data_IF_007626775272
#
_entry.id   IF_007626775272
#
_cell.length_a   1.000
_cell.length_b   1.000
_cell.length_c   1.000
_cell.angle_alpha   90.00
_cell.angle_beta   90.00
_cell.angle_gamma   90.00
#
_symmetry.space_group_name_H-M   'P 1'
#
loop_
_entity.id
_entity.type
_entity.pdbx_description
1 polymer ?
#
# COMPACT_ATOMS: atom_id res chain seq x y z
N UNK A 1 31.66 2.33 10.01
CA UNK A 1 31.15 1.61 10.41
C UNK A 1 31.15 0.51 9.28
N UNK A 2 31.86 -1.21 10.54
CA UNK A 2 32.10 -2.59 10.10
C UNK A 2 30.51 -2.85 9.61
N UNK A 3 30.78 -3.33 8.21
CA UNK A 3 29.70 -4.12 7.69
C UNK A 3 29.45 -5.26 8.82
N UNK A 4 28.02 -5.49 8.83
CA UNK A 4 27.44 -6.80 9.43
C UNK A 4 26.35 -7.27 8.63
N UNK A 5 26.56 -8.73 8.13
CA UNK A 5 25.94 -9.35 8.00
C UNK A 5 24.28 -9.79 8.88
N UNK A 6 23.46 -9.25 7.79
CA UNK A 6 22.09 -9.99 8.48
C UNK A 6 21.86 -11.38 9.31
N UNK A 7 21.16 -11.52 9.94
CA UNK A 7 21.43 -12.82 10.47
C UNK A 7 19.68 -13.46 9.88
N UNK A 8 20.07 -14.61 9.24
CA UNK A 8 19.38 -15.51 7.95
C UNK A 8 17.95 -15.69 8.87
N UNK A 9 18.00 -15.47 10.22
CA UNK A 9 16.20 -15.17 11.16
C UNK A 9 15.44 -13.72 10.42
N UNK A 10 16.38 -12.91 10.60
CA UNK A 10 15.96 -11.43 10.34
C UNK A 10 15.41 -11.05 8.82
N UNK A 11 16.21 -11.96 7.70
CA UNK A 11 16.09 -11.51 6.42
C UNK A 11 14.97 -12.30 6.24
N UNK A 12 14.66 -14.00 6.71
CA UNK A 12 13.23 -14.57 6.57
C UNK A 12 12.42 -13.50 7.22
N UNK A 13 12.41 -12.67 8.23
CA UNK A 13 11.40 -12.08 9.40
C UNK A 13 10.83 -10.77 8.17
N UNK A 14 11.85 -10.12 7.60
CA UNK A 14 11.73 -9.19 6.55
C UNK A 14 10.97 -9.61 5.28
N UNK A 15 11.38 -10.36 4.98
CA UNK A 15 10.93 -11.18 3.65
C UNK A 15 9.30 -11.84 3.81
N UNK A 16 9.14 -12.50 4.67
CA UNK A 16 8.06 -12.35 5.30
C UNK A 16 7.20 -11.56 5.48
N UNK A 17 7.57 -10.01 6.12
CA UNK A 17 6.54 -9.20 6.22
C UNK A 17 6.50 -8.43 4.78
N UNK A 18 7.38 -8.02 3.82
CA UNK A 18 6.57 -8.33 2.89
C UNK A 18 6.07 -8.77 2.09
N UNK A 19 5.54 -9.70 2.51
CA UNK A 19 4.48 -10.86 1.86
C UNK A 19 3.25 -10.42 2.75
N UNK A 20 3.23 -10.14 3.75
CA UNK A 20 2.03 -9.68 4.72
C UNK A 20 1.20 -8.66 4.33
N UNK A 21 2.50 -7.84 4.37
CA UNK A 21 2.31 -6.25 4.37
C UNK A 21 1.42 -6.08 2.94
N UNK A 22 1.86 -6.87 1.74
CA UNK A 22 1.66 -6.68 0.23
C UNK A 22 0.37 -7.55 -0.18
N UNK A 23 0.77 -8.86 0.26
CA UNK A 23 -0.32 -10.08 -0.05
C UNK A 23 -0.98 -10.96 1.19
N UNK A 24 -0.55 -10.26 2.28
CA UNK A 24 -1.51 -10.95 3.97
C UNK A 24 -2.53 -11.32 3.35
N UNK A 25 -3.56 -12.49 4.01
CA UNK A 25 -4.79 -12.66 4.02
C UNK A 25 -5.17 -12.44 5.87
N UNK A 26 -6.35 -12.54 5.88
CA UNK A 26 -7.11 -12.11 7.17
C UNK A 26 -6.94 -14.03 8.25
N UNK A 27 -6.09 -14.93 7.44
CA UNK A 27 -6.21 -15.92 8.19
C UNK A 27 -5.27 -16.58 9.04
N UNK A 28 -3.91 -14.99 9.06
CA UNK A 28 -2.67 -15.27 9.96
C UNK A 28 -2.71 -14.11 10.96
N UNK A 29 -3.87 -12.53 10.61
CA UNK A 29 -3.63 -11.49 11.67
C UNK A 29 -4.91 -10.55 11.82
N UNK A 30 -4.82 -9.64 12.59
CA UNK A 30 -5.76 -8.60 12.76
C UNK A 30 -5.74 -7.40 11.31
N UNK A 31 -5.08 -7.74 10.34
CA UNK A 31 -4.42 -7.23 9.00
C UNK A 31 -4.58 -7.90 8.32
N UNK A 32 -5.19 -7.12 6.70
CA UNK A 32 -5.19 -7.72 5.41
C UNK A 32 -4.27 -6.92 4.83
N UNK A 33 -3.17 -7.48 3.97
CA UNK A 33 -2.21 -6.78 2.55
C UNK A 33 -2.66 -5.77 1.70
N UNK A 34 -2.01 -4.70 1.49
CA UNK A 34 -2.39 -4.07 0.08
C UNK A 34 -3.11 -4.22 -0.47
N UNK A 35 -2.56 -5.12 -2.05
CA UNK A 35 -2.82 -5.74 -2.34
C UNK A 35 -3.89 -6.52 -2.73
N UNK A 36 -4.16 -7.22 -1.49
CA UNK A 36 -5.25 -8.39 -1.11
C UNK A 36 -6.32 -7.48 -1.22
N UNK A 37 -6.39 -6.28 -0.19
CA UNK A 37 -7.23 -5.32 -0.46
C UNK A 37 -7.75 -4.82 -1.71
N UNK A 38 -6.82 -4.25 -2.21
CA UNK A 38 -6.78 -3.54 -3.59
C UNK A 38 -7.54 -4.38 -4.59
N UNK A 39 -7.13 -5.54 -5.12
CA UNK A 39 -7.97 -6.30 -5.84
C UNK A 39 -9.49 -6.48 -5.44
N UNK A 40 -10.42 -6.34 -4.69
CA UNK A 40 -11.76 -6.77 -4.69
C UNK A 40 -12.37 -4.78 -4.65
N UNK A 41 -11.52 -3.39 -4.39
CA UNK A 41 -12.50 -2.40 -4.95
C UNK A 41 -11.96 -2.78 -6.53
N UNK A 42 -13.34 -2.07 -7.26
CA UNK A 42 -13.10 -1.24 -8.51
C UNK A 42 -13.11 0.43 -8.79
N UNK A 43 -12.72 0.83 -9.49
CA UNK A 43 -12.42 1.55 -10.31
C UNK A 43 -13.37 2.81 -9.54
N UNK A 44 -14.75 2.69 -9.35
CA UNK A 44 -15.65 3.67 -8.59
C UNK A 44 -15.59 3.77 -7.36
N UNK A 45 -15.02 2.64 -6.80
CA UNK A 45 -14.78 2.98 -5.39
C UNK A 45 -13.22 2.82 -5.29
N UNK A 46 -12.69 2.96 -5.43
CA UNK A 46 -11.06 3.73 -5.90
C UNK A 46 -11.19 4.90 -5.72
N UNK A 47 -11.70 5.77 -6.93
CA UNK A 47 -12.16 7.37 -7.59
C UNK A 47 -12.74 7.83 -6.37
N UNK A 48 -13.85 7.33 -5.19
CA UNK A 48 -15.01 8.02 -4.58
C UNK A 48 -13.62 8.75 -3.39
N UNK A 49 -14.24 10.14 -2.98
CA UNK A 49 -13.26 10.86 -1.82
C UNK A 49 -14.40 10.75 -1.16
N UNK A 50 -13.82 9.97 0.37
CA UNK A 50 -14.86 9.98 1.57
C UNK A 50 -14.48 10.89 2.59
N UNK A 51 -13.06 11.50 2.79
CA UNK A 51 -12.52 12.63 3.62
C UNK A 51 -12.16 13.28 2.50
N UNK A 52 -12.40 14.46 1.97
CA UNK A 52 -11.74 15.28 1.53
C UNK A 52 -11.23 14.94 0.23
N UNK A 53 -10.17 15.30 0.19
CA UNK A 53 -9.49 14.47 -1.52
C UNK A 53 -8.97 13.19 -1.18
N UNK A 54 -9.06 12.46 -0.07
CA UNK A 54 -8.79 11.58 -0.15
C UNK A 54 -9.19 10.67 -0.43
N UNK A 55 -8.51 10.00 -1.78
CA UNK A 55 -9.26 8.23 -2.74
C UNK A 55 -8.11 6.96 -2.21
N UNK A 56 -8.88 5.95 -2.00
CA UNK A 56 -8.37 4.53 -2.12
C UNK A 56 -7.27 4.71 -3.68
N UNK A 57 -7.58 5.22 -4.64
CA UNK A 57 -6.78 5.20 -6.13
C UNK A 57 -5.66 6.10 -5.69
N UNK A 58 -5.35 7.35 -4.90
CA UNK A 58 -4.71 8.53 -4.33
C UNK A 58 -3.69 7.69 -3.49
N UNK A 59 -4.21 7.11 -2.61
CA UNK A 59 -3.52 6.40 -1.61
C UNK A 59 -2.84 5.30 -1.87
N UNK A 60 -2.73 3.99 -3.19
CA UNK A 60 -2.51 3.39 -3.77
C UNK A 60 -1.50 3.79 -4.90
N UNK A 61 -1.83 5.23 -5.79
CA UNK A 61 -0.53 5.87 -6.50
C UNK A 61 0.53 6.28 -5.67
N UNK A 62 0.30 6.83 -4.50
CA UNK A 62 1.43 7.15 -3.52
C UNK A 62 2.30 6.13 -2.67
N UNK A 63 1.61 5.10 -2.58
CA UNK A 63 2.38 3.65 -2.19
C UNK A 63 3.44 3.10 -3.86
N UNK A 64 3.08 3.38 -4.99
CA UNK A 64 3.49 2.84 -5.85
C UNK A 64 4.57 4.05 -6.44
N UNK A 65 4.73 4.95 -5.89
CA UNK A 65 5.30 6.30 -5.99
C UNK A 65 6.43 5.90 -5.14
N UNK A 66 6.36 5.97 -4.11
CA UNK A 66 7.21 5.75 -2.76
C UNK A 66 7.90 4.52 -3.19
N UNK A 67 7.67 3.43 -3.30
CA UNK A 67 8.29 2.00 -3.79
C UNK A 67 9.03 2.46 -4.82
N UNK A 68 8.75 2.69 -6.26
CA UNK A 68 9.22 2.89 -7.76
C UNK A 68 10.75 3.79 -7.11
N UNK A 69 10.83 5.04 -6.43
CA UNK A 69 11.75 5.95 -6.33
C UNK A 69 13.21 4.67 -5.39
N UNK A 70 12.07 4.01 -4.13
CA UNK A 70 13.34 3.55 -3.36
C UNK A 70 13.84 2.45 -4.04
N UNK A 71 12.60 1.53 -5.36
CA UNK A 71 13.74 0.21 -5.93
C UNK A 71 14.08 0.58 -7.04
N UNK A 72 14.15 1.98 -7.74
CA UNK A 72 15.32 2.41 -8.83
C UNK A 72 16.30 2.62 -8.30
N UNK A 73 16.48 3.65 -7.31
CA UNK A 73 17.64 4.04 -6.79
C UNK A 73 18.04 4.04 -5.42
N UNK A 74 18.40 3.43 -4.55
CA UNK A 74 18.05 2.98 -3.10
C UNK A 74 19.02 3.82 -1.99
N UNK A 75 19.91 4.85 -3.22
CA UNK A 75 21.13 5.16 -2.34
C UNK A 75 20.78 6.76 -2.40
N UNK A 76 19.59 7.20 -3.69
CA UNK A 76 19.24 8.47 -3.50
C UNK A 76 18.37 9.35 -2.43
N UNK A 77 19.26 10.39 -2.25
CA UNK A 77 18.93 10.83 -0.84
C UNK A 77 17.78 11.65 -1.46
N UNK A 78 16.73 11.26 0.39
CA UNK A 78 15.22 11.89 -0.64
C UNK A 78 14.65 13.35 -0.82
N UNK A 79 16.00 14.25 -0.45
CA UNK A 79 15.64 15.50 -1.02
C UNK A 79 15.80 16.04 -2.34
N UNK A 80 16.52 15.16 -3.11
CA UNK A 80 16.23 14.68 -4.35
C UNK A 80 15.32 14.45 -5.18
N UNK A 81 13.94 13.79 -4.67
CA UNK A 81 12.80 13.69 -5.14
C UNK A 81 11.97 14.36 -5.03
N UNK A 82 11.19 14.63 -6.24
CA UNK A 82 9.98 15.47 -6.42
C UNK A 82 9.20 15.02 -5.63
N UNK A 83 8.78 15.29 -4.06
CA UNK A 83 7.64 14.43 -3.42
C UNK A 83 6.05 14.85 -3.67
N UNK A 84 6.51 16.55 -4.27
CA UNK A 84 5.08 16.94 -5.03
C UNK A 84 4.27 16.13 -5.78
N UNK A 85 5.12 15.12 -6.41
CA UNK A 85 4.28 14.01 -7.20
C UNK A 85 3.57 13.01 -6.79
N UNK A 86 3.90 12.47 -5.75
CA UNK A 86 3.65 11.58 -4.59
C UNK A 86 2.38 11.80 -4.84
N UNK A 87 1.40 12.42 -4.41
CA UNK A 87 0.23 12.74 -4.40
C UNK A 87 -0.94 13.15 -5.53
N UNK A 88 -0.65 13.11 -6.95
CA UNK A 88 -1.05 13.31 -7.52
C UNK A 88 -3.06 13.33 -7.32
N UNK A 89 -3.20 14.20 -8.36
CA UNK A 89 -5.46 13.75 -8.24
C UNK A 89 -5.31 12.62 -9.39
N UNK A 90 -6.19 11.50 -8.46
CA UNK A 90 -6.05 10.11 -9.14
C UNK A 90 -7.36 10.05 -9.31
N UNK A 91 -8.80 10.51 -10.24
CA UNK A 91 -9.89 9.66 -11.08
C UNK A 91 -9.20 9.09 -12.14
N UNK A 92 -9.65 8.15 -11.42
CA UNK A 92 -9.59 6.62 -12.30
C UNK A 92 -10.38 5.67 -12.69
N UNK A 93 -10.32 5.65 -14.32
CA UNK A 93 -11.34 4.54 -15.19
C UNK A 93 -10.91 2.97 -14.62
N UNK A 94 -11.68 1.45 -15.27
CA UNK A 94 -10.89 0.71 -14.98
C UNK A 94 -9.68 0.18 -15.59
N UNK A 95 -9.21 0.55 -16.68
CA UNK A 95 -7.91 0.26 -17.36
C UNK A 95 -6.98 1.16 -16.28
N UNK A 96 -7.05 2.15 -16.20
CA UNK A 96 -5.87 2.97 -15.05
C UNK A 96 -5.84 2.64 -14.08
N UNK A 97 -7.21 1.59 -13.60
CA UNK A 97 -6.91 1.29 -12.16
C UNK A 97 -6.40 -0.26 -12.15
N UNK A 98 -6.62 -0.74 -13.22
CA UNK A 98 -6.15 -2.28 -13.87
C UNK A 98 -4.23 -2.14 -13.65
N UNK A 99 -3.98 -0.89 -14.27
CA UNK A 99 -2.87 -0.72 -14.94
C UNK A 99 -1.69 -0.18 -13.27
N UNK A 100 -2.52 0.64 -12.63
CA UNK A 100 -2.14 0.81 -11.45
C UNK A 100 -1.88 -0.38 -10.41
N UNK A 101 -3.10 -1.16 -10.53
CA UNK A 101 -2.55 -2.77 -9.73
C UNK A 101 -1.47 -3.47 -9.98
N UNK A 102 -1.32 -3.63 -11.45
CA UNK A 102 0.00 -3.93 -11.91
C UNK A 102 1.13 -3.30 -11.50
N UNK A 103 1.31 -2.06 -11.94
CA UNK A 103 2.25 -1.75 -11.24
C UNK A 103 2.90 -1.83 -10.21
N UNK A 104 1.68 -1.62 -8.91
CA UNK A 104 2.01 -1.72 -7.87
C UNK A 104 2.36 -3.23 -7.56
N UNK A 105 1.68 -4.21 -7.99
CA UNK A 105 2.01 -5.59 -7.29
C UNK A 105 3.76 -5.68 -8.15
N UNK A 106 4.17 -5.20 -9.37
CA UNK A 106 5.66 -5.07 -9.54
C UNK A 106 6.38 -4.58 -9.17
N UNK A 107 6.14 -3.35 -8.25
CA UNK A 107 6.91 -2.98 -7.83
C UNK A 107 6.53 -3.55 -5.88
N UNK A 108 6.06 -4.18 -5.51
CA UNK A 108 6.24 -5.01 -4.30
C UNK A 108 6.62 -6.27 -4.20
N UNK A 109 6.83 -6.91 -5.92
CA UNK A 109 7.63 -8.15 -6.10
C UNK A 109 9.71 -7.60 -6.00
N UNK A 110 9.51 -6.36 -6.51
CA UNK A 110 10.55 -5.92 -6.97
C UNK A 110 11.63 -5.82 -4.89
N UNK A 111 10.37 -5.34 -4.43
CA UNK A 111 11.30 -5.20 -2.91
C UNK A 111 11.29 -6.92 -2.46
N UNK A 112 10.12 -7.25 -2.21
CA UNK A 112 10.56 -8.86 -1.75
C UNK A 112 11.36 -9.41 -2.39
N UNK A 113 12.11 -9.28 -3.77
CA UNK A 113 13.27 -9.76 -4.39
C UNK A 113 14.04 -9.44 -3.87
N UNK A 114 14.61 -7.87 -3.85
CA UNK A 114 15.63 -7.09 -3.37
C UNK A 114 16.00 -7.46 -1.94
N UNK A 115 14.81 -7.80 -0.96
CA UNK A 115 14.92 -8.23 0.58
C UNK A 115 15.53 -9.80 0.34
N UNK A 116 15.51 -10.32 -0.50
CA UNK A 116 15.50 -11.85 -0.79
C UNK A 116 17.38 -12.06 -1.17
N UNK A 117 17.60 -10.91 -2.09
CA UNK A 117 18.75 -10.69 -2.31
C UNK A 117 20.05 -10.30 -1.60
N UNK A 118 19.37 -9.56 0.40
CA UNK A 118 20.30 -9.15 0.93
C UNK A 118 21.00 -10.35 1.65
N UNK A 119 21.25 -11.53 1.55
CA UNK A 119 21.77 -13.05 1.87
C UNK A 119 23.19 -12.95 1.59
N UNK A 120 24.04 -11.89 1.15
CA UNK A 120 25.34 -12.43 0.71
C UNK A 120 26.39 -11.28 0.18
N UNK A 121 25.86 -10.00 1.41
CA UNK A 121 26.69 -8.89 1.58
C UNK A 121 25.85 -7.64 2.56
N UNK A 122 27.16 -7.15 2.82
CA UNK A 122 27.03 -6.50 4.17
C UNK A 122 25.35 -5.10 4.07
N UNK A 123 24.63 -5.17 5.10
CA UNK A 123 23.70 -3.85 4.84
C UNK A 123 23.97 -2.76 5.70
N UNK A 124 24.15 -1.70 5.08
CA UNK A 124 24.34 -0.73 6.13
C UNK A 124 22.72 -0.29 6.59
N UNK A 125 22.74 -0.07 7.38
CA UNK A 125 21.83 0.67 8.50
C UNK A 125 20.85 1.36 7.60
N UNK A 126 21.22 2.00 7.20
CA UNK A 126 20.21 3.14 6.10
C UNK A 126 19.44 2.43 4.79
N UNK A 127 19.84 1.67 4.51
CA UNK A 127 19.31 0.48 3.39
C UNK A 127 18.39 -0.86 4.32
N UNK A 128 18.88 -0.97 5.85
CA UNK A 128 17.50 -1.45 6.41
C UNK A 128 16.66 -0.48 6.47
N UNK A 129 17.07 0.62 7.45
CA UNK A 129 16.03 1.59 7.38
C UNK A 129 14.88 2.23 6.26
N UNK A 130 15.88 1.82 5.19
CA UNK A 130 14.92 2.45 4.15
C UNK A 130 13.65 1.16 3.78
N UNK A 131 14.23 -0.47 4.05
CA UNK A 131 13.36 -1.54 3.19
C UNK A 131 12.09 -1.67 5.06
N UNK A 132 12.55 -0.71 6.21
CA UNK A 132 11.69 -0.93 7.20
C UNK A 132 10.89 0.06 6.92
N UNK A 133 10.52 1.21 6.96
CA UNK A 133 9.96 2.63 6.52
C UNK A 133 9.28 2.21 5.08
N UNK A 134 9.64 1.45 3.86
CA UNK A 134 8.92 1.20 3.37
C UNK A 134 8.01 0.00 3.33
N UNK A 135 8.26 -0.73 4.50
CA UNK A 135 7.03 -1.85 5.21
C UNK A 135 5.83 -0.99 5.63
N UNK A 136 6.77 -0.31 6.61
CA UNK A 136 5.44 0.85 7.63
C UNK A 136 4.53 1.48 7.03
N UNK A 137 5.43 2.21 5.57
CA UNK A 137 4.41 3.40 4.66
C UNK A 137 3.61 2.32 4.06
N UNK A 138 4.06 1.46 3.49
CA UNK A 138 2.86 0.63 2.84
C UNK A 138 1.72 -0.05 3.99
N UNK A 139 1.98 -0.42 4.95
CA UNK A 139 1.22 -1.03 6.09
C UNK A 139 -0.20 -0.08 6.62
N UNK A 140 1.07 1.25 6.82
CA UNK A 140 0.02 2.43 7.00
C UNK A 140 -1.61 2.85 5.96
N UNK A 141 -0.75 3.08 4.73
CA UNK A 141 -1.91 2.55 3.61
C UNK A 141 -3.04 2.07 3.66
N UNK A 142 -2.58 0.61 3.63
CA UNK A 142 -3.45 -0.29 3.67
C UNK A 142 -4.38 0.01 5.28
N UNK A 143 -3.73 0.08 6.18
CA UNK A 143 -4.93 1.08 7.42
C UNK A 143 -5.87 1.70 6.82
N UNK A 144 -5.47 2.75 6.39
CA UNK A 144 -5.90 3.94 5.63
C UNK A 144 -6.65 3.98 4.89
N UNK A 145 -6.79 2.90 3.56
CA UNK A 145 -7.76 2.39 2.96
C UNK A 145 -8.86 1.43 3.37
N UNK A 146 -8.50 0.49 4.39
CA UNK A 146 -9.37 -0.09 5.20
C UNK A 146 -10.11 1.17 5.72
N UNK A 147 -10.09 1.76 6.38
CA UNK A 147 -10.87 2.78 6.93
C UNK A 147 -11.54 3.79 6.03
N UNK A 148 -11.37 3.76 4.91
CA UNK A 148 -12.14 4.28 3.73
C UNK A 148 -13.09 3.58 3.53
N UNK A 149 -13.13 1.99 3.00
CA UNK A 149 -13.77 1.01 2.86
C UNK A 149 -14.55 0.86 4.18
N UNK A 150 -14.34 0.81 4.94
CA UNK A 150 -15.26 0.78 6.41
C UNK A 150 -16.41 1.70 6.28
N UNK A 151 -15.97 2.97 6.30
CA UNK A 151 -16.89 4.24 6.20
C UNK A 151 -17.61 4.24 5.12
N UNK A 152 -17.01 3.77 3.59
CA UNK A 152 -18.58 3.85 2.66
C UNK A 152 -19.37 3.05 2.99
N UNK A 153 -18.77 1.42 3.65
CA UNK A 153 -20.08 0.62 3.92
C UNK A 153 -21.15 1.18 4.83
N UNK A 154 -20.60 1.77 6.04
CA UNK A 154 -21.31 2.39 6.79
C UNK A 154 -22.26 3.94 6.28
N UNK A 155 -21.91 4.19 5.53
CA UNK A 155 -22.51 4.89 4.45
C UNK A 155 -23.88 4.61 3.66
N UNK A 156 -23.69 3.63 3.25
CA UNK A 156 -24.47 2.73 2.51
C UNK A 156 -25.10 1.93 2.97
N UNK A 157 -25.52 1.42 4.18
CA UNK A 157 -26.10 0.94 5.40
C UNK A 157 -27.28 2.32 5.89
N UNK A 158 -26.47 3.04 6.22
CA UNK A 158 -27.52 4.52 6.68
C UNK A 158 -28.37 4.82 5.46
N UNK A 159 -28.19 4.90 4.08
CA UNK A 159 -28.75 5.30 3.10
C UNK A 159 -29.80 4.03 2.84
N UNK A 160 -29.62 2.82 2.77
CA UNK A 160 -30.52 1.47 2.63
C UNK A 160 -31.83 2.15 3.86
N UNK A 161 -30.88 1.99 5.04
CA UNK A 161 -32.07 2.41 6.19
C UNK A 161 -33.07 3.66 5.98
N UNK A 162 -32.83 5.05 5.74
CA UNK A 162 -33.12 5.46 5.27
C UNK A 162 -34.27 5.74 4.36
N UNK A 163 -33.97 4.89 3.35
CA UNK A 163 -34.96 4.64 2.23
C UNK A 163 -36.05 3.53 2.34
N UNK A 164 -35.76 2.59 3.73
CA UNK A 164 -36.62 1.80 4.13
C UNK A 164 -37.48 2.21 4.75
N UNK A 165 -37.03 3.43 5.60
CA UNK A 165 -38.13 3.80 6.89
C UNK A 165 -39.20 4.90 5.97
N UNK A 166 -38.34 5.63 4.87
CA UNK A 166 -39.37 6.17 4.11
C UNK A 166 -40.47 5.68 2.83
N UNK A 167 -40.51 4.38 3.04
CA UNK A 167 -41.53 3.45 2.35
C UNK A 167 -42.12 3.05 3.61
N UNK A 168 -42.39 3.03 4.95
CA UNK A 168 -42.85 2.75 5.74
C UNK A 168 -44.22 3.99 5.90
N UNK A 169 -43.99 4.69 5.87
CA UNK A 169 -44.59 6.33 5.59
C UNK A 169 -45.06 6.48 4.17
N UNK A 170 -45.52 6.42 3.62
CA UNK A 170 -45.74 6.22 2.32
C UNK A 170 -47.12 4.70 2.13
#
# INVERSE_FOLDING_TARGET
>A
MTPHNLSRELQRALRWQCQQVFGGTHHTHWFEGLLTKLRRVDSTQASRSVFGNSTIARHAAHVLFCLHVMNTDPDRPPESVDWGLSWGDVQIDDETWADLLHLLTAEADRLETLVGTLQTGPLSTDRLLLIINQLTHAAYHAGAIAQILKYETYLNQDVAEGVQEAKVLI
#
